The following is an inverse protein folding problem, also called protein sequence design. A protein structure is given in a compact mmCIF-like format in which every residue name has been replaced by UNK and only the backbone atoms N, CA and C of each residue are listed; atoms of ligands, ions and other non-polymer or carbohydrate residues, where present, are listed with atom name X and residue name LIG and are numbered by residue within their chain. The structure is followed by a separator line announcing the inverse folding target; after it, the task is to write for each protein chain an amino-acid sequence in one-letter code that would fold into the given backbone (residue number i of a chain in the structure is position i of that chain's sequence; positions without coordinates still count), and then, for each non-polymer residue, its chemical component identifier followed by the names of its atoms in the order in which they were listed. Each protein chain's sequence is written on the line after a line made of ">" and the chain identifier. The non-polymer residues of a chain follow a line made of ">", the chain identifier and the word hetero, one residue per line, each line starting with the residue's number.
data_IF_309072916291
#
_entry.id   IF_309072916291
#
_cell.length_a   1.000
_cell.length_b   1.000
_cell.length_c   1.000
_cell.angle_alpha   90.00
_cell.angle_beta   90.00
_cell.angle_gamma   90.00
#
_symmetry.space_group_name_H-M   'P 1'
#
loop_
_entity.id
_entity.type
_entity.pdbx_description
1 polymer ?
#
# COMPACT_ATOMS: atom_id res chain seq x y z
N UNK A 1 -8.35 -4.73 -28.26
CA UNK A 1 -7.54 -4.39 -27.61
C UNK A 1 -7.38 -4.49 -26.46
N UNK A 2 -6.41 -5.24 -25.61
CA UNK A 2 -6.43 -5.16 -24.16
C UNK A 2 -5.61 -3.52 -23.62
N UNK A 3 -6.46 -3.06 -22.92
CA UNK A 3 -6.02 -1.69 -22.12
C UNK A 3 -6.03 -2.22 -20.56
N UNK A 4 -4.33 -2.28 -19.94
CA UNK A 4 -4.28 -2.45 -18.65
C UNK A 4 -5.29 -1.43 -17.55
N UNK A 5 -6.43 -1.94 -17.12
CA UNK A 5 -6.73 -0.83 -16.18
C UNK A 5 -5.94 -0.95 -14.31
N UNK A 6 -5.58 0.71 -14.69
CA UNK A 6 -5.17 0.78 -12.74
C UNK A 6 -6.80 1.17 -11.85
N UNK A 7 -6.63 0.33 -10.91
CA UNK A 7 -7.70 1.22 -10.10
C UNK A 7 -6.76 2.04 -8.61
N UNK A 8 -7.53 2.96 -8.38
CA UNK A 8 -7.13 3.82 -7.24
C UNK A 8 -8.18 3.88 -5.81
N UNK A 9 -8.12 2.99 -4.97
CA UNK A 9 -8.68 2.82 -4.13
C UNK A 9 -9.33 4.34 -3.33
N UNK A 10 -10.29 5.06 -3.04
CA UNK A 10 -10.50 6.47 -2.83
C UNK A 10 -10.40 6.42 -1.08
N UNK A 11 -8.85 6.68 -1.31
CA UNK A 11 -8.46 6.75 0.54
C UNK A 11 -8.75 8.50 1.08
N UNK A 12 -8.85 8.42 2.47
CA UNK A 12 -8.87 9.33 3.54
C UNK A 12 -7.98 10.88 2.74
N UNK A 13 -7.04 10.14 2.02
CA UNK A 13 -5.48 11.33 2.17
C UNK A 13 -4.79 10.81 0.48
N UNK A 14 -5.19 12.01 -0.48
CA UNK A 14 -5.22 12.16 -1.96
C UNK A 14 -3.47 11.89 -1.89
N UNK A 15 -2.51 11.74 -1.09
CA UNK A 15 -1.40 11.87 -0.91
C UNK A 15 -0.69 10.30 -0.95
N UNK A 16 -1.69 9.32 -0.48
CA UNK A 16 -1.86 7.65 -0.98
C UNK A 16 -2.16 7.60 -2.18
N UNK A 17 -2.97 8.33 -2.98
CA UNK A 17 -3.73 7.20 -4.12
C UNK A 17 -2.53 8.11 -4.81
N UNK A 18 -1.85 8.90 -5.28
CA UNK A 18 -0.98 9.27 -5.89
C UNK A 18 0.32 8.50 -6.49
N UNK A 19 0.65 7.98 -4.66
CA UNK A 19 1.74 6.96 -4.75
C UNK A 19 0.93 5.71 -5.27
N UNK A 20 -0.10 5.13 -4.78
CA UNK A 20 -0.69 3.78 -5.07
C UNK A 20 -0.89 3.88 -6.90
N UNK A 21 -1.24 5.21 -7.39
CA UNK A 21 -1.44 5.49 -8.55
C UNK A 21 0.23 4.56 -9.63
N UNK A 22 1.34 5.82 -9.09
CA UNK A 22 2.63 5.21 -9.34
C UNK A 22 3.20 4.24 -9.47
N UNK A 23 2.97 3.30 -8.07
CA UNK A 23 3.03 2.36 -7.77
C UNK A 23 2.73 0.78 -8.96
N UNK A 24 1.48 1.14 -8.87
CA UNK A 24 0.55 0.18 -10.10
C UNK A 24 1.32 0.61 -11.36
N UNK A 25 1.73 1.88 -12.30
CA UNK A 25 2.22 2.12 -13.51
C UNK A 25 3.51 1.72 -13.04
N UNK A 26 4.34 1.51 -11.67
CA UNK A 26 5.44 0.84 -11.93
C UNK A 26 5.73 -0.22 -12.12
N UNK A 27 4.60 -0.95 -11.46
CA UNK A 27 3.95 -2.60 -12.08
C UNK A 27 4.11 -2.64 -13.37
N UNK A 28 3.49 -2.10 -13.91
CA UNK A 28 3.30 -2.01 -15.30
C UNK A 28 4.20 -1.84 -15.96
N UNK A 29 5.17 -0.88 -16.32
CA UNK A 29 6.38 -0.28 -16.49
C UNK A 29 7.36 -1.84 -16.50
N UNK A 30 7.60 -2.19 -15.56
CA UNK A 30 8.74 -2.95 -14.70
C UNK A 30 8.81 -4.61 -15.07
N UNK A 31 7.20 -4.68 -15.03
CA UNK A 31 6.56 -6.22 -14.52
C UNK A 31 6.14 -6.59 -16.00
N UNK A 32 5.45 -6.49 -16.78
CA UNK A 32 4.45 -6.01 -17.76
C UNK A 32 4.94 -7.33 -18.70
N UNK A 33 5.52 -8.24 -18.30
CA UNK A 33 5.56 -9.94 -18.79
C UNK A 33 5.00 -10.63 -18.19
N UNK A 34 5.10 -10.49 -16.89
CA UNK A 34 4.45 -11.33 -15.79
C UNK A 34 2.87 -11.61 -15.29
N UNK A 35 2.32 -10.44 -15.49
CA UNK A 35 0.89 -10.18 -14.96
C UNK A 35 0.41 -11.08 -15.94
N UNK A 36 0.49 -10.84 -17.31
CA UNK A 36 -0.68 -12.37 -18.07
C UNK A 36 -0.25 -13.54 -18.45
N UNK A 37 1.19 -14.10 -17.97
CA UNK A 37 1.53 -15.45 -17.85
C UNK A 37 1.28 -15.82 -16.68
N UNK A 38 -0.01 -17.15 -16.27
CA UNK A 38 -0.35 -17.27 -15.02
C UNK A 38 0.59 -18.84 -14.53
N UNK A 39 1.65 -18.63 -14.54
CA UNK A 39 2.15 -19.93 -14.11
C UNK A 39 3.46 -19.63 -12.87
N UNK A 40 3.99 -17.82 -12.78
CA UNK A 40 5.15 -18.10 -11.90
C UNK A 40 4.60 -16.77 -10.83
N UNK A 41 4.13 -16.95 -9.90
CA UNK A 41 3.94 -16.03 -8.52
C UNK A 41 3.83 -17.02 -7.64
N UNK A 42 4.08 -17.86 -6.94
CA UNK A 42 4.23 -18.49 -5.98
C UNK A 42 4.82 -17.67 -4.79
N UNK A 43 4.32 -17.31 -3.94
CA UNK A 43 4.40 -16.51 -2.51
C UNK A 43 4.97 -14.98 -2.71
N UNK A 44 3.79 -14.72 -1.94
CA UNK A 44 3.99 -13.61 -1.22
C UNK A 44 2.30 -12.80 -0.36
N UNK A 45 1.89 -13.71 0.44
CA UNK A 45 0.90 -13.08 1.45
C UNK A 45 1.23 -13.73 3.01
N UNK A 46 1.49 -13.47 3.28
CA UNK A 46 2.29 -14.09 4.59
C UNK A 46 3.32 -13.76 4.95
N UNK A 47 3.49 -12.92 5.67
CA UNK A 47 5.33 -12.71 6.44
C UNK A 47 6.05 -13.00 5.46
N UNK A 48 7.29 -11.69 5.91
CA UNK A 48 8.84 -12.28 5.81
C UNK A 48 9.69 -12.44 4.28
N UNK A 49 8.47 -12.02 3.17
CA UNK A 49 9.46 -12.16 2.05
C UNK A 49 8.33 -11.24 1.29
N UNK A 50 8.79 -9.61 1.04
CA UNK A 50 8.80 -8.75 0.29
C UNK A 50 8.82 -9.16 -1.62
N UNK A 51 7.92 -9.65 -2.33
CA UNK A 51 8.44 -10.11 -3.24
C UNK A 51 9.04 -8.85 -3.98
N UNK A 52 10.83 -9.08 -4.76
CA UNK A 52 11.44 -8.14 -5.84
C UNK A 52 10.66 -7.32 -6.60
N UNK A 53 9.38 -7.54 -6.82
CA UNK A 53 8.17 -6.68 -7.20
C UNK A 53 7.83 -5.42 -6.61
N UNK A 54 7.56 -6.30 -5.93
CA UNK A 54 7.24 -4.76 -4.93
C UNK A 54 7.87 -3.99 -4.41
N UNK A 55 9.00 -4.55 -4.45
CA UNK A 55 10.40 -3.64 -3.33
C UNK A 55 10.86 -2.40 -4.67
N UNK A 56 10.65 -3.09 -6.39
CA UNK A 56 11.21 -2.60 -7.12
C UNK A 56 10.30 -1.57 -7.61
N UNK A 57 8.91 -1.69 -7.60
CA UNK A 57 7.33 -0.83 -7.98
C UNK A 57 7.65 0.36 -6.84
N UNK A 58 7.57 0.05 -5.33
CA UNK A 58 8.12 0.91 -4.44
C UNK A 58 8.96 1.67 -4.61
N UNK A 59 9.86 1.38 -5.16
CA UNK A 59 11.54 2.17 -5.04
C UNK A 59 11.12 3.17 -6.13
N UNK A 60 10.72 2.82 -7.62
CA UNK A 60 10.35 3.79 -8.65
C UNK A 60 9.24 4.76 -8.18
N UNK A 61 7.85 4.25 -7.77
CA UNK A 61 7.22 5.14 -7.35
C UNK A 61 7.89 6.33 -6.15
N UNK A 62 8.75 5.93 -5.47
CA UNK A 62 9.34 6.84 -4.43
C UNK A 62 10.09 7.88 -4.94
N UNK A 63 10.78 7.61 -6.05
CA UNK A 63 12.05 8.18 -6.81
C UNK A 63 11.21 9.47 -7.61
N UNK A 64 9.62 8.77 -8.25
CA UNK A 64 9.53 9.88 -9.60
C UNK A 64 8.88 10.67 -8.39
N UNK A 65 8.36 10.68 -7.53
CA UNK A 65 7.39 11.52 -6.48
C UNK A 65 8.36 12.15 -5.53
N UNK A 66 9.22 12.05 -4.94
CA UNK A 66 10.52 12.19 -4.40
C UNK A 66 11.64 12.33 -4.64
N UNK A 67 12.21 12.90 -5.85
CA UNK A 67 13.56 12.96 -6.38
C UNK A 67 14.29 13.42 -5.21
N UNK A 68 16.17 13.16 -5.63
CA UNK A 68 17.13 13.07 -4.96
C UNK A 68 17.52 14.66 -4.62
N UNK A 69 17.29 15.62 -5.60
CA UNK A 69 17.02 17.07 -5.44
C UNK A 69 16.54 17.09 -4.17
N UNK A 70 15.12 16.75 -4.01
CA UNK A 70 13.93 17.48 -2.84
C UNK A 70 14.69 16.69 -1.45
N UNK A 71 15.34 15.75 -1.83
CA UNK A 71 15.76 15.23 -0.17
C UNK A 71 16.68 16.26 0.32
N UNK A 72 17.47 16.72 -0.40
CA UNK A 72 18.43 17.79 0.20
C UNK A 72 17.51 19.02 0.65
N UNK A 73 16.05 19.58 1.03
CA UNK A 73 15.46 19.74 0.96
C UNK A 73 15.27 19.49 2.89
N UNK A 74 15.70 18.67 2.81
CA UNK A 74 15.51 17.99 4.81
C UNK A 74 16.80 17.76 5.36
N UNK A 75 16.85 18.74 6.56
CA UNK A 75 17.73 18.65 7.56
C UNK A 75 18.16 16.96 8.22
N UNK A 76 18.09 15.94 7.56
CA UNK A 76 18.30 14.86 8.11
C UNK A 76 18.85 15.04 9.29
N UNK A 77 19.86 15.66 9.90
CA UNK A 77 20.52 15.25 11.00
C UNK A 77 19.58 16.00 12.17
N UNK A 78 18.50 17.20 11.64
CA UNK A 78 18.30 17.19 12.78
C UNK A 78 17.02 16.46 13.30
N UNK A 79 16.36 15.51 12.59
CA UNK A 79 15.09 14.11 12.73
C UNK A 79 15.79 13.28 13.63
N UNK A 80 16.93 13.19 13.86
CA UNK A 80 17.83 12.51 14.91
C UNK A 80 17.61 12.65 16.35
N UNK A 81 16.40 11.77 17.09
CA UNK A 81 16.17 12.06 18.08
C UNK A 81 14.79 12.56 19.00
N UNK A 82 14.22 12.88 17.52
CA UNK A 82 12.91 13.55 17.28
C UNK A 82 11.99 12.09 17.84
N UNK A 83 11.22 13.03 18.31
CA UNK A 83 9.67 12.01 18.48
C UNK A 83 8.62 11.85 17.09
N UNK A 84 8.14 11.04 17.14
CA UNK A 84 7.44 11.24 15.62
C UNK A 84 6.24 12.22 15.30
N UNK A 85 5.86 12.84 16.11
CA UNK A 85 5.14 14.21 15.94
C UNK A 85 5.79 15.32 15.42
N UNK A 86 7.24 15.11 16.06
CA UNK A 86 8.27 16.73 15.80
C UNK A 86 8.53 15.59 14.36
N UNK A 87 8.90 14.71 14.38
CA UNK A 87 9.52 13.91 12.96
C UNK A 87 8.28 14.63 11.66
N UNK A 88 7.07 14.46 11.75
CA UNK A 88 6.23 14.81 10.96
C UNK A 88 5.89 16.21 10.61
N UNK A 89 6.14 16.86 12.11
CA UNK A 89 6.18 18.47 11.64
C UNK A 89 6.93 18.95 10.85
N UNK A 90 8.53 18.84 10.93
CA UNK A 90 9.58 18.69 10.08
C UNK A 90 9.61 18.43 8.98
N UNK A 91 8.72 17.35 8.71
CA UNK A 91 8.77 16.69 7.37
C UNK A 91 7.58 17.25 6.65
N UNK A 92 7.03 18.46 7.33
CA UNK A 92 5.31 18.36 6.79
C UNK A 92 5.23 18.96 5.36
N UNK A 93 5.98 20.23 5.31
CA UNK A 93 6.53 20.82 4.11
C UNK A 93 6.92 20.18 2.98
N UNK A 94 7.83 19.03 2.86
CA UNK A 94 8.13 18.31 1.51
C UNK A 94 7.26 17.40 1.38
N UNK A 95 6.14 16.77 2.72
CA UNK A 95 5.20 15.84 2.25
C UNK A 95 3.84 16.27 1.58
N UNK A 96 3.80 17.87 1.84
CA UNK A 96 2.89 18.42 0.96
C UNK A 96 2.66 18.83 -0.17
N UNK A 97 4.50 19.61 0.05
CA UNK A 97 5.25 19.72 -1.97
C UNK A 97 4.99 18.49 -2.75
N UNK A 98 5.24 17.44 -2.32
CA UNK A 98 5.23 16.12 -2.89
C UNK A 98 4.08 15.30 -2.81
N UNK A 99 3.58 15.66 -2.33
CA UNK A 99 2.11 14.34 -2.29
C UNK A 99 2.45 13.24 -1.56
N UNK A 100 3.73 13.11 -0.74
CA UNK A 100 4.20 11.94 -0.09
C UNK A 100 3.98 12.10 1.31
N UNK A 101 3.17 10.81 1.76
CA UNK A 101 3.25 10.53 3.58
C UNK A 101 4.68 10.48 4.42
N UNK A 102 5.47 10.89 5.51
CA UNK A 102 6.13 11.17 5.92
C UNK A 102 7.31 9.81 6.18
N UNK A 103 6.43 8.24 5.68
CA UNK A 103 7.02 7.30 5.98
C UNK A 103 7.78 6.89 4.61
N UNK A 104 6.97 7.71 3.28
CA UNK A 104 8.12 7.35 2.01
C UNK A 104 9.18 8.54 2.30
N UNK A 105 9.39 9.41 2.59
CA UNK A 105 10.54 10.45 2.79
C UNK A 105 11.51 10.04 3.84
N UNK A 106 10.76 9.41 4.86
CA UNK A 106 11.93 8.50 5.52
C UNK A 106 12.86 7.30 5.07
N UNK A 107 12.01 6.40 4.08
CA UNK A 107 12.06 5.51 3.21
C UNK A 107 13.39 5.88 2.05
N UNK A 108 13.27 6.97 1.62
CA UNK A 108 14.32 7.40 0.67
C UNK A 108 15.03 7.83 1.28
N UNK A 109 15.19 8.75 2.55
CA UNK A 109 16.72 9.13 3.26
C UNK A 109 16.95 7.51 3.69
N UNK A 110 16.49 6.99 4.24
CA UNK A 110 17.24 5.75 4.26
C UNK A 110 17.68 5.07 3.01
N UNK A 111 17.40 4.77 1.59
CA UNK A 111 17.78 4.35 0.59
C UNK A 111 19.33 5.30 0.13
N UNK A 112 18.82 6.39 0.59
CA UNK A 112 19.97 7.66 0.11
C UNK A 112 21.56 7.68 1.39
N UNK A 113 20.60 6.45 2.43
CA UNK A 113 21.84 6.64 3.92
C UNK A 113 21.93 8.10 4.59
N UNK A 114 21.23 8.63 4.12
CA UNK A 114 20.94 10.15 5.05
C UNK A 114 20.64 9.81 6.43
N UNK A 115 19.46 8.95 6.83
CA UNK A 115 19.65 8.66 7.94
C UNK A 115 19.47 7.13 8.11
N UNK A 116 19.52 6.29 9.76
CA UNK A 116 19.93 5.05 10.25
C UNK A 116 18.42 4.52 10.08
N UNK A 117 18.65 2.88 9.45
CA UNK A 117 17.60 2.33 9.91
C UNK A 117 16.70 2.34 11.05
N UNK A 118 17.60 2.44 12.33
CA UNK A 118 17.08 2.97 13.73
C UNK A 118 15.90 3.72 14.03
N UNK A 119 16.07 4.59 13.04
CA UNK A 119 14.92 6.07 13.10
C UNK A 119 13.98 5.68 12.06
N UNK A 120 14.07 4.92 10.93
CA UNK A 120 13.14 4.64 10.10
C UNK A 120 12.42 3.61 10.94
N UNK A 121 12.41 2.74 11.70
CA UNK A 121 11.78 1.37 12.12
C UNK A 121 11.67 2.19 13.41
N UNK A 122 12.05 2.99 14.37
CA UNK A 122 11.69 3.33 15.57
C UNK A 122 10.42 4.22 15.30
N UNK A 123 10.31 5.29 14.21
CA UNK A 123 9.32 5.83 13.77
C UNK A 123 7.78 5.35 13.10
N UNK A 124 8.11 4.17 12.82
CA UNK A 124 6.95 3.04 12.15
C UNK A 124 6.74 2.18 13.76
N UNK A 125 7.52 2.09 14.10
CA UNK A 125 6.88 0.83 16.02
C UNK A 125 5.96 2.02 16.67
N UNK A 126 6.87 3.42 16.61
CA UNK A 126 6.01 4.52 17.25
C UNK A 126 4.59 5.09 16.79
N UNK A 127 4.54 5.31 15.55
CA UNK A 127 3.29 5.35 14.75
C UNK A 127 2.34 4.60 14.66
N UNK A 128 2.37 3.40 14.51
CA UNK A 128 1.68 2.22 14.28
C UNK A 128 1.05 2.05 15.94
N UNK A 129 2.04 2.44 17.28
CA UNK A 129 1.84 2.41 18.74
C UNK A 129 0.20 3.40 18.80
N UNK A 130 0.61 4.91 18.44
CA UNK A 130 -0.29 6.19 18.00
C UNK A 130 -1.42 5.92 17.55
N UNK A 131 -1.66 5.04 16.50
CA UNK A 131 -2.77 5.21 15.69
C UNK A 131 -3.52 3.53 16.16
N UNK A 132 -3.17 2.63 17.22
CA UNK A 132 -4.10 1.96 18.05
C UNK A 132 -4.47 3.42 18.57
N UNK A 133 -5.95 3.15 18.43
CA UNK A 133 -7.20 3.59 19.65
C UNK A 133 -7.12 2.87 20.73
N UNK A 134 -7.13 3.78 21.76
CA UNK A 134 -7.28 3.16 23.10
C UNK A 134 -8.20 2.38 23.32
N UNK A 135 -7.94 1.09 23.39
CA UNK A 135 -9.10 -0.04 23.35
C UNK A 135 -9.77 0.08 24.54
N UNK A 136 -11.27 0.95 24.58
CA UNK A 136 -12.42 0.67 25.48
C UNK A 136 -12.82 -0.96 24.90
N UNK A 137 -12.57 -1.53 26.18
CA UNK A 137 -13.05 -3.40 26.10
C UNK A 137 -14.22 -3.47 25.63
N UNK A 138 -14.46 -3.66 23.84
CA UNK A 138 -15.15 -4.68 23.33
C UNK A 138 -14.09 -5.49 22.27
N UNK A 139 -15.15 -6.95 22.37
CA UNK A 139 -14.32 -8.39 21.99
C UNK A 139 -13.48 -8.37 21.06
N UNK A 140 -12.28 -9.37 20.56
CA UNK A 140 -11.78 -9.82 19.78
C UNK A 140 -12.05 -9.42 18.33
N UNK A 141 -11.71 -7.96 17.89
CA UNK A 141 -11.78 -8.23 16.47
C UNK A 141 -10.98 -8.64 15.21
N UNK A 142 -11.34 -9.81 15.13
CA UNK A 142 -10.12 -10.70 14.14
C UNK A 142 -9.92 -9.80 13.10
N UNK A 143 -9.60 -8.45 12.78
CA UNK A 143 -8.78 -7.83 11.56
C UNK A 143 -10.00 -8.08 10.49
N UNK A 144 -10.88 -8.88 10.34
CA UNK A 144 -11.72 -8.73 8.90
C UNK A 144 -12.16 -7.84 8.41
N UNK A 145 -12.23 -7.31 7.17
CA UNK A 145 -12.63 -5.93 6.56
C UNK A 145 -14.44 -6.25 5.95
N UNK A 146 -15.15 -5.53 6.37
CA UNK A 146 -16.53 -5.57 6.13
C UNK A 146 -16.53 -5.77 4.60
N UNK A 147 -18.05 -6.34 4.17
CA UNK A 147 -18.08 -6.67 2.82
C UNK A 147 -18.41 -5.07 2.71
N UNK A 148 -19.06 -4.46 3.50
CA UNK A 148 -19.90 -3.09 3.38
C UNK A 148 -18.65 -1.84 3.43
N UNK A 149 -17.12 -2.28 3.83
CA UNK A 149 -16.68 -1.00 3.59
C UNK A 149 -15.43 -1.68 2.35
N UNK A 150 -14.87 -2.61 2.14
CA UNK A 150 -14.83 -3.28 0.68
C UNK A 150 -15.57 -2.47 -0.68
N UNK A 151 -17.14 -2.86 -0.59
CA UNK A 151 -18.02 -1.98 -1.28
C UNK A 151 -17.68 -0.20 -1.30
N UNK A 152 -17.74 0.12 0.13
CA UNK A 152 -17.36 1.47 0.27
C UNK A 152 -15.72 2.20 -0.39
N UNK A 153 -14.66 1.16 -0.48
CA UNK A 153 -13.26 1.70 -0.87
C UNK A 153 -13.48 1.33 -3.08
N UNK A 154 -13.76 0.13 -3.07
CA UNK A 154 -14.00 -0.10 -4.47
C UNK A 154 -15.12 0.23 -5.21
N UNK A 155 -16.35 0.32 -4.70
CA UNK A 155 -17.16 0.52 -5.59
C UNK A 155 -17.86 -0.66 -5.62
N UNK A 156 -19.22 -0.91 -5.90
CA UNK A 156 -20.55 -1.51 -6.36
C UNK A 156 -19.92 -2.19 -7.22
N UNK A 157 -19.79 -1.46 -8.68
CA UNK A 157 -19.88 -1.92 -10.09
C UNK A 157 -18.04 -2.90 -10.09
N UNK A 158 -17.59 -2.21 -9.16
CA UNK A 158 -16.10 -2.96 -9.62
C UNK A 158 -15.91 -4.53 -8.76
N UNK A 159 -16.72 -3.97 -7.58
CA UNK A 159 -16.59 -5.78 -6.71
C UNK A 159 -17.29 -6.81 -7.29
N UNK A 160 -18.55 -6.12 -8.03
CA UNK A 160 -19.39 -7.42 -8.57
C UNK A 160 -18.66 -7.48 -9.98
N UNK A 161 -18.38 -6.37 -10.98
CA UNK A 161 -17.65 -7.24 -12.00
C UNK A 161 -16.26 -8.33 -11.53
N UNK A 162 -15.66 -7.98 -10.72
CA UNK A 162 -14.72 -8.71 -10.13
C UNK A 162 -15.37 -10.00 -9.61
N UNK A 163 -16.18 -10.02 -8.71
CA UNK A 163 -16.97 -11.65 -8.03
C UNK A 163 -17.24 -12.22 -9.86
N UNK A 164 -18.00 -11.75 -10.99
CA UNK A 164 -18.65 -12.01 -12.34
C UNK A 164 -17.56 -12.97 -12.94
N UNK A 165 -16.44 -12.21 -13.26
CA UNK A 165 -15.21 -12.54 -13.83
C UNK A 165 -14.05 -13.53 -13.36
N UNK A 166 -14.37 -13.47 -11.86
CA UNK A 166 -13.90 -14.74 -11.24
C UNK A 166 -15.05 -15.99 -11.45
N UNK A 167 -16.14 -15.76 -11.32
CA UNK A 167 -17.13 -17.05 -11.77
C UNK A 167 -17.38 -17.64 -12.95
N UNK A 168 -16.81 -16.77 -13.79
CA UNK A 168 -16.85 -16.27 -15.66
C UNK A 168 -15.28 -17.56 -15.65
N UNK A 169 -14.83 -17.55 -14.89
CA UNK A 169 -13.28 -18.14 -14.93
C UNK A 169 -12.23 -17.14 -16.41
N UNK A 170 -12.78 -15.97 -16.23
CA UNK A 170 -12.15 -15.05 -17.22
C UNK A 170 -11.05 -14.77 -15.98
N UNK A 171 -10.88 -14.54 -14.80
CA UNK A 171 -10.09 -14.15 -13.81
C UNK A 171 -10.09 -16.32 -13.02
N UNK A 172 -8.40 -15.79 -12.22
CA UNK A 172 -8.39 -16.81 -11.28
C UNK A 172 -8.99 -15.93 -10.26
N UNK A 173 -9.11 -16.89 -8.92
CA UNK A 173 -9.87 -16.29 -7.81
C UNK A 173 -8.50 -15.44 -6.92
N UNK A 174 -6.87 -15.84 -7.18
CA UNK A 174 -5.63 -15.08 -6.97
C UNK A 174 -6.13 -13.88 -7.25
N UNK A 175 -6.50 -13.56 -8.73
CA UNK A 175 -6.54 -12.25 -9.73
C UNK A 175 -7.48 -11.30 -8.87
N UNK A 176 -8.77 -11.95 -8.13
CA UNK A 176 -9.51 -11.17 -7.95
C UNK A 176 -9.63 -10.95 -6.39
N UNK A 177 -8.91 -12.05 -5.45
CA UNK A 177 -8.29 -11.45 -4.27
C UNK A 177 -7.46 -10.09 -4.44
N UNK A 178 -6.35 -10.12 -5.37
CA UNK A 178 -5.61 -9.09 -5.45
C UNK A 178 -6.53 -8.02 -6.02
N UNK A 179 -7.05 -7.87 -6.86
CA UNK A 179 -7.68 -6.86 -7.22
C UNK A 179 -8.50 -5.79 -6.84
N UNK A 180 -9.15 -6.58 -5.62
CA UNK A 180 -10.11 -6.19 -3.81
C UNK A 180 -8.91 -5.99 -3.32
N UNK A 181 -7.61 -6.24 -3.26
CA UNK A 181 -6.50 -5.81 -1.90
C UNK A 181 -7.37 -6.27 -0.92
N UNK A 182 -8.07 -7.57 -0.79
CA UNK A 182 -8.58 -8.38 0.42
C UNK A 182 -8.12 -9.55 0.56
N UNK A 183 -8.32 -10.19 2.09
CA UNK A 183 -7.61 -11.71 2.06
C UNK A 183 -8.78 -12.49 1.65
N UNK A 184 -8.73 -13.80 1.54
CA UNK A 184 -9.56 -15.20 0.55
C UNK A 184 -10.70 -14.94 1.94
N UNK A 185 -10.90 -14.98 2.73
CA UNK A 185 -11.64 -15.09 4.26
C UNK A 185 -12.86 -14.32 3.40
N UNK A 186 -12.46 -12.90 3.68
CA UNK A 186 -13.24 -11.46 3.19
C UNK A 186 -13.81 -11.24 1.65
N UNK A 187 -13.18 -12.15 0.72
CA UNK A 187 -13.75 -12.41 -0.66
C UNK A 187 -14.23 -13.83 -0.89
N UNK A 188 -14.41 -14.83 0.12
CA UNK A 188 -15.30 -15.26 -0.23
C UNK A 188 -16.88 -15.07 0.39
N UNK A 189 -17.14 -13.76 1.61
CA UNK A 189 -17.55 -13.29 2.05
C UNK A 189 -18.13 -12.40 0.64
N UNK A 190 -17.08 -11.89 0.04
CA UNK A 190 -17.97 -11.12 -1.18
C UNK A 190 -19.08 -12.40 -2.56
N UNK A 191 -18.50 -13.22 -2.56
CA UNK A 191 -18.98 -14.64 -3.52
C UNK A 191 -20.69 -14.77 -2.65
N UNK A 192 -20.86 -14.43 -1.74
CA UNK A 192 -21.64 -15.17 -0.99
C UNK A 192 -21.71 -16.87 -0.49
N UNK A 193 -20.49 -17.12 0.13
CA UNK A 193 -20.29 -18.39 0.36
C UNK A 193 -20.46 -18.37 1.95
N UNK A 194 -20.92 -19.89 2.70
CA UNK A 194 -21.12 -19.77 3.60
C UNK A 194 -20.26 -19.48 4.88
N UNK A 195 -20.71 -18.78 6.05
CA UNK A 195 -19.69 -18.01 7.16
C UNK A 195 -19.29 -19.54 7.39
N UNK A 196 -18.11 -19.90 7.76
CA UNK A 196 -17.50 -21.13 8.57
C UNK A 196 -16.89 -20.50 10.19
#
# INVERSE_FOLDING_TARGET
>A
EVLPIIFVAKEKDERNQSFTLLHELAHLIMHQKDAIDGEQSLASFGGASRSRREIEANALASHVLLPESALTEIDAKALAGMAPAEIDAALRGVCEKHRVSPMVVLARLRAARLVPAALVEGYFKRSAKASRPQAQAKGKDDGRVSVAEIREIFGDRYVDMTVKMEGEKEITLHDAVVYLDVDLDDYEMLRGGPCY
#
